data_IF_511598339510
#
_entry.id   IF_511598339510
#
_cell.length_a   1.000
_cell.length_b   1.000
_cell.length_c   1.000
_cell.angle_alpha   90.00
_cell.angle_beta   90.00
_cell.angle_gamma   90.00
#
_symmetry.space_group_name_H-M   'P 1'
#
loop_
_entity.id
_entity.type
_entity.pdbx_description
1 polymer ?
#
# COMPACT_ATOMS: atom_id res chain seq x y z
N UNK A 1 -35.33 -22.51 -0.66
CA UNK A 1 -33.78 -22.28 -0.60
C UNK A 1 -32.96 -22.56 -0.25
N UNK A 2 -32.04 -22.95 -0.58
CA UNK A 2 -30.30 -23.97 0.04
C UNK A 2 -29.62 -22.57 0.45
N UNK A 3 -29.85 -22.85 1.98
CA UNK A 3 -28.50 -21.73 2.41
C UNK A 3 -27.03 -22.21 2.27
N UNK A 4 -26.39 -22.53 1.31
CA UNK A 4 -24.97 -23.01 1.53
C UNK A 4 -24.11 -22.64 2.92
N UNK A 5 -24.04 -23.33 3.85
CA UNK A 5 -23.29 -23.00 4.93
C UNK A 5 -21.68 -23.07 4.40
N UNK A 6 -21.06 -22.08 4.20
CA UNK A 6 -19.36 -22.05 4.12
C UNK A 6 -19.26 -21.67 5.12
N UNK A 7 -18.39 -23.19 5.63
CA UNK A 7 -17.63 -22.90 6.34
C UNK A 7 -16.56 -21.82 6.55
N UNK A 8 -16.13 -20.82 7.25
CA UNK A 8 -15.30 -19.64 7.63
C UNK A 8 -13.77 -19.89 7.04
N UNK A 9 -13.43 -21.11 7.57
CA UNK A 9 -12.32 -22.42 7.45
C UNK A 9 -11.88 -22.02 5.53
N UNK A 10 -13.35 -22.24 5.36
CA UNK A 10 -13.18 -22.38 3.25
C UNK A 10 -12.73 -21.03 2.72
N UNK A 11 -12.80 -20.14 3.28
CA UNK A 11 -12.43 -19.03 2.96
C UNK A 11 -10.95 -18.65 2.46
N UNK A 12 -10.24 -19.68 3.56
CA UNK A 12 -9.16 -19.09 3.68
C UNK A 12 -8.30 -19.04 2.48
N UNK A 13 -8.37 -20.74 1.70
CA UNK A 13 -7.84 -21.28 1.27
C UNK A 13 -8.44 -20.81 -0.37
N UNK A 14 -9.73 -20.46 -0.76
CA UNK A 14 -9.80 -19.55 -1.40
C UNK A 14 -9.04 -18.02 -2.04
N UNK A 15 -8.94 -17.47 -0.81
CA UNK A 15 -8.10 -16.20 -0.74
C UNK A 15 -6.49 -16.50 -1.28
N UNK A 16 -5.86 -17.68 -0.87
CA UNK A 16 -4.72 -18.42 -1.48
C UNK A 16 -4.53 -18.39 -2.93
N UNK A 17 -5.55 -19.43 -3.62
CA UNK A 17 -5.86 -19.42 -4.76
C UNK A 17 -6.23 -18.46 -5.50
N UNK A 18 -7.08 -17.43 -5.16
CA UNK A 18 -7.85 -16.65 -6.26
C UNK A 18 -7.10 -15.30 -6.01
N UNK A 19 -6.09 -14.65 -4.77
CA UNK A 19 -5.79 -13.28 -4.86
C UNK A 19 -4.54 -13.18 -5.67
N UNK A 20 -3.67 -13.88 -6.14
CA UNK A 20 -2.72 -13.60 -6.92
C UNK A 20 -3.44 -13.65 -8.43
N UNK A 21 -4.46 -14.06 -8.73
CA UNK A 21 -4.81 -13.53 -10.08
C UNK A 21 -5.45 -12.23 -10.22
N UNK A 22 -6.05 -12.22 -9.40
CA UNK A 22 -7.09 -11.07 -8.98
C UNK A 22 -6.45 -10.15 -9.39
N UNK A 23 -4.59 -10.07 -8.34
CA UNK A 23 -3.68 -8.92 -8.04
C UNK A 23 -3.19 -8.85 -9.74
N UNK A 24 -3.04 -9.97 -10.23
CA UNK A 24 -2.37 -9.97 -11.57
C UNK A 24 -3.49 -9.16 -12.40
N UNK A 25 -4.80 -9.13 -12.49
CA UNK A 25 -5.25 -8.48 -13.86
C UNK A 25 -5.80 -7.45 -12.92
N UNK A 26 -6.07 -7.00 -11.73
CA UNK A 26 -5.80 -5.33 -11.19
C UNK A 26 -4.70 -4.98 -11.61
N UNK A 27 -3.57 -5.15 -11.82
CA UNK A 27 -1.81 -4.87 -12.34
C UNK A 27 -2.26 -4.35 -13.60
N UNK A 28 -2.94 -5.05 -14.40
CA UNK A 28 -3.39 -5.20 -15.64
C UNK A 28 -3.88 -3.84 -16.35
N UNK A 29 -5.27 -3.78 -15.19
CA UNK A 29 -6.09 -2.88 -15.17
C UNK A 29 -5.83 -1.68 -14.92
N UNK A 30 -4.89 -1.35 -14.11
CA UNK A 30 -4.65 -0.44 -13.23
C UNK A 30 -4.43 0.63 -13.95
N UNK A 31 -5.14 1.88 -13.60
CA UNK A 31 -5.01 3.14 -14.65
C UNK A 31 -3.81 4.19 -14.13
N UNK A 32 -3.36 5.08 -15.15
CA UNK A 32 -2.34 6.14 -15.02
C UNK A 32 -2.49 6.46 -14.11
N UNK A 33 -1.69 6.28 -12.81
CA UNK A 33 -1.72 7.13 -11.54
C UNK A 33 -2.10 8.58 -11.55
N UNK A 34 -2.57 9.59 -11.09
CA UNK A 34 -2.66 10.99 -11.35
C UNK A 34 -1.34 11.23 -10.50
N UNK A 35 -1.37 12.79 -10.81
CA UNK A 35 0.21 13.53 -10.88
C UNK A 35 0.26 13.92 -9.22
N UNK A 36 -0.95 13.82 -8.49
CA UNK A 36 -1.17 14.06 -7.04
C UNK A 36 -1.59 12.83 -6.14
N UNK A 37 -0.31 12.79 -4.90
CA UNK A 37 -0.38 11.77 -4.38
C UNK A 37 -0.54 11.73 -2.53
N UNK A 38 -1.82 10.70 -1.77
CA UNK A 38 -1.30 10.87 -0.57
C UNK A 38 -0.85 9.89 -0.04
N UNK A 39 0.17 9.87 0.89
CA UNK A 39 1.12 8.82 2.18
C UNK A 39 0.20 8.58 3.14
N UNK A 40 -0.42 7.46 3.47
CA UNK A 40 -0.89 7.11 5.04
C UNK A 40 -0.08 6.23 5.46
N UNK A 41 0.12 6.42 7.35
CA UNK A 41 0.36 5.64 7.92
C UNK A 41 -0.75 5.14 8.87
N UNK A 42 -1.09 4.06 8.64
CA UNK A 42 -1.66 3.52 9.65
C UNK A 42 -1.57 1.82 10.22
N UNK A 43 -1.83 2.02 12.05
CA UNK A 43 -1.92 1.22 12.85
C UNK A 43 -2.63 0.38 13.31
N UNK A 44 -2.12 -1.46 12.27
CA UNK A 44 -3.53 -2.20 12.38
C UNK A 44 -3.05 -3.71 12.82
N UNK A 45 -3.59 -4.34 13.82
CA UNK A 45 -3.59 -5.47 14.04
C UNK A 45 -3.77 -6.58 13.75
N UNK A 46 -2.95 -7.10 12.97
CA UNK A 46 -3.02 -8.78 12.26
C UNK A 46 -2.37 -9.70 13.27
N UNK A 47 -3.15 -10.82 13.33
CA UNK A 47 -3.18 -11.84 14.47
C UNK A 47 -2.64 -11.74 15.70
N UNK A 48 -3.42 -10.75 16.44
CA UNK A 48 -2.89 -10.25 17.22
C UNK A 48 -1.22 -9.46 17.68
N UNK A 49 -1.16 -9.17 16.56
CA UNK A 49 0.34 -8.20 16.69
C UNK A 49 -0.07 -7.17 15.78
N UNK A 50 0.47 -6.07 16.64
CA UNK A 50 0.29 -4.61 16.12
C UNK A 50 1.46 -3.96 14.91
N UNK A 51 0.99 -3.79 13.46
CA UNK A 51 1.73 -3.63 12.48
C UNK A 51 1.43 -2.37 11.75
N UNK A 52 2.67 -1.87 11.43
CA UNK A 52 1.97 -0.18 10.37
C UNK A 52 2.10 -0.71 8.87
N UNK A 53 0.96 0.22 8.32
CA UNK A 53 0.51 0.03 7.01
C UNK A 53 0.99 1.35 6.29
N UNK A 54 1.64 1.33 5.17
CA UNK A 54 2.13 2.27 4.58
C UNK A 54 1.10 1.98 3.29
N UNK A 55 0.55 3.16 2.98
CA UNK A 55 -0.51 3.37 1.86
C UNK A 55 -0.22 4.31 0.87
N UNK A 56 -0.24 4.36 -0.02
CA UNK A 56 0.28 5.65 -1.00
C UNK A 56 -1.26 5.15 -1.99
N UNK A 57 -1.65 6.42 -2.28
CA UNK A 57 -2.88 6.54 -2.95
C UNK A 57 -2.91 8.12 -3.84
N UNK A 58 -3.72 7.84 -5.42
CA UNK A 58 -3.86 8.70 -5.64
C UNK A 58 -5.06 9.93 -5.69
N UNK A 59 -5.27 10.90 -6.24
CA UNK A 59 -6.45 12.28 -6.08
C UNK A 59 -7.63 11.53 -6.02
N UNK A 60 -7.73 10.31 -7.15
CA UNK A 60 -8.98 9.79 -7.59
C UNK A 60 -9.01 8.66 -6.27
N UNK A 61 -8.38 8.49 -5.19
CA UNK A 61 -8.68 7.53 -4.86
C UNK A 61 -7.62 5.72 -5.48
N UNK A 62 -7.20 5.63 -6.59
CA UNK A 62 -6.61 4.78 -6.98
C UNK A 62 -5.36 4.38 -6.00
N UNK A 63 -5.06 3.10 -5.67
CA UNK A 63 -4.02 2.24 -5.36
C UNK A 63 -2.57 2.82 -5.83
N UNK A 64 -1.67 3.48 -4.93
CA UNK A 64 -0.26 3.51 -5.84
C UNK A 64 0.31 2.08 -5.45
N UNK A 65 0.52 1.91 -4.03
CA UNK A 65 1.20 1.18 -3.28
C UNK A 65 1.15 0.94 -2.11
N UNK A 66 1.53 -0.31 -1.19
CA UNK A 66 0.95 -0.90 0.33
C UNK A 66 2.32 -1.29 0.46
N UNK A 67 2.51 -0.99 1.81
CA UNK A 67 3.50 -1.62 2.46
C UNK A 67 3.01 -2.32 4.14
N UNK A 68 2.59 -3.46 4.53
CA UNK A 68 2.68 -3.79 5.71
C UNK A 68 3.99 -4.39 6.18
N UNK A 69 4.10 -3.84 7.10
CA UNK A 69 5.51 -3.92 7.96
C UNK A 69 5.41 -4.34 9.88
N UNK A 70 5.66 -4.95 10.66
CA UNK A 70 6.04 -5.35 11.81
C UNK A 70 6.29 -4.13 12.97
N UNK A 71 7.51 -3.56 12.25
CA UNK A 71 7.77 -2.40 12.64
C UNK A 71 8.12 -1.60 12.32
N UNK A 72 7.61 0.00 12.48
CA UNK A 72 7.69 0.93 12.15
C UNK A 72 9.71 1.80 12.41
N UNK A 73 9.92 1.25 11.29
CA UNK A 73 11.10 1.82 11.21
C UNK A 73 11.32 2.93 9.68
N UNK A 74 11.89 4.20 10.02
CA UNK A 74 12.72 5.42 9.24
C UNK A 74 13.17 4.34 7.90
N UNK A 75 13.27 3.71 7.66
CA UNK A 75 14.34 2.63 6.49
C UNK A 75 13.04 2.17 5.72
N UNK A 76 12.39 1.57 6.37
CA UNK A 76 10.87 0.88 5.79
C UNK A 76 9.74 2.00 5.01
N UNK A 77 9.91 2.98 5.73
CA UNK A 77 8.98 4.08 4.96
C UNK A 77 9.75 5.12 3.90
N UNK A 78 11.19 4.96 4.12
CA UNK A 78 12.09 5.55 3.06
C UNK A 78 12.02 4.47 1.59
N UNK A 79 12.08 3.37 1.93
CA UNK A 79 12.20 2.38 1.32
C UNK A 79 10.84 2.04 0.35
N UNK A 80 9.41 1.81 1.00
CA UNK A 80 8.03 2.31 0.60
C UNK A 80 8.70 3.77 -0.40
N UNK A 81 8.43 4.41 0.16
CA UNK A 81 8.26 5.89 -0.79
C UNK A 81 8.96 5.93 -2.29
N UNK A 82 10.63 5.29 -2.32
CA UNK A 82 11.46 5.35 -3.18
C UNK A 82 10.49 4.53 -4.02
N UNK A 83 9.98 2.98 -3.78
CA UNK A 83 9.72 2.20 -4.18
C UNK A 83 8.23 2.75 -5.37
N UNK A 84 7.36 3.59 -4.55
CA UNK A 84 6.34 4.32 -4.78
C UNK A 84 6.59 4.88 -5.87
N UNK A 85 7.40 5.49 -6.11
CA UNK A 85 7.84 6.92 -7.15
C UNK A 85 8.30 6.22 -7.74
N UNK A 86 9.05 4.88 -8.18
CA UNK A 86 9.97 5.00 -9.11
C UNK A 86 8.53 3.58 -9.99
N UNK A 87 7.78 3.12 -9.28
CA UNK A 87 6.79 2.52 -9.81
C UNK A 87 6.03 3.40 -10.46
N UNK A 88 6.06 4.57 -10.40
CA UNK A 88 4.65 5.58 -11.00
C UNK A 88 5.25 6.31 -12.11
N UNK A 89 4.68 6.54 -12.83
CA UNK A 89 4.96 8.10 -13.96
C UNK A 89 4.86 9.23 -12.32
N UNK A 90 5.98 9.74 -12.52
CA UNK A 90 6.48 10.55 -11.56
C UNK A 90 5.46 11.73 -11.39
N UNK A 91 5.03 11.71 -9.98
CA UNK A 91 4.14 12.39 -9.27
C UNK A 91 4.76 13.67 -9.36
N UNK A 92 4.02 14.65 -9.19
CA UNK A 92 4.04 16.37 -9.32
C UNK A 92 3.95 16.67 -7.65
N UNK A 93 3.18 16.31 -7.37
CA UNK A 93 2.99 16.96 -5.77
C UNK A 93 2.49 15.60 -5.26
N UNK A 94 3.57 15.37 -3.80
CA UNK A 94 3.24 14.06 -2.73
C UNK A 94 2.97 14.63 -1.61
N UNK A 95 1.27 14.47 -1.08
CA UNK A 95 1.25 14.78 0.06
C UNK A 95 1.21 13.68 1.16
N UNK A 96 2.05 14.06 2.58
CA UNK A 96 2.40 12.94 3.38
C UNK A 96 2.30 13.40 4.64
N UNK A 97 1.41 13.05 5.69
CA UNK A 97 1.39 13.47 6.77
C UNK A 97 2.90 13.71 8.03
N UNK A 98 2.80 14.88 8.86
CA UNK A 98 4.10 15.20 9.19
C UNK A 98 4.96 14.15 9.86
N UNK A 99 4.91 12.93 9.52
CA UNK A 99 5.71 11.96 10.54
C UNK A 99 7.29 12.59 9.97
N UNK A 100 8.29 12.33 10.85
CA UNK A 100 9.69 12.58 10.67
C UNK A 100 10.57 11.44 10.08
N UNK A 101 9.03 10.04 9.76
CA UNK A 101 10.26 9.15 8.47
C UNK A 101 9.71 9.27 7.65
N UNK A 102 8.68 10.44 6.83
CA UNK A 102 7.99 10.50 5.72
C UNK A 102 8.72 11.90 5.05
N UNK A 103 8.92 12.99 6.03
CA UNK A 103 9.75 14.09 5.58
C UNK A 103 11.58 13.43 5.53
N UNK A 104 11.96 12.73 5.77
CA UNK A 104 13.26 12.50 5.43
C UNK A 104 13.42 11.19 4.50
N UNK A 105 11.93 10.64 4.25
CA UNK A 105 12.18 10.28 2.80
C UNK A 105 12.04 11.28 1.19
N UNK A 106 11.37 12.31 1.59
CA UNK A 106 11.33 13.14 0.47
C UNK A 106 12.44 13.89 0.18
N UNK A 107 13.32 14.13 1.61
CA UNK A 107 14.55 14.63 1.28
C UNK A 107 15.80 13.89 0.83
N UNK A 108 15.82 12.97 0.86
CA UNK A 108 16.94 11.88 0.62
C UNK A 108 16.25 11.64 -0.86
N UNK A 109 15.14 11.08 -1.41
CA UNK A 109 15.07 11.74 -3.21
C UNK A 109 15.49 12.68 -3.57
N UNK A 110 14.90 14.08 -2.82
CA UNK A 110 15.44 15.64 -3.95
C UNK A 110 17.37 15.50 -3.57
N UNK A 111 17.62 14.80 -2.97
CA UNK A 111 19.00 14.69 -2.86
C UNK A 111 20.10 13.80 -4.20
N UNK A 112 18.89 13.28 -5.07
CA UNK A 112 19.32 12.13 -5.59
C UNK A 112 19.00 12.91 -7.25
#
# INVERSE_FOLDING_TARGET
MITLAVNHAAIQPWIFKFAPLIESQIKKRKNRVGASWRVDEIYIKVKGIWCYLYRAVDKLGNTIDFLLTKRSQRMSAQSFQIKAINNSCRSRVINIDKSGSNISAIWVYNKQ
#
